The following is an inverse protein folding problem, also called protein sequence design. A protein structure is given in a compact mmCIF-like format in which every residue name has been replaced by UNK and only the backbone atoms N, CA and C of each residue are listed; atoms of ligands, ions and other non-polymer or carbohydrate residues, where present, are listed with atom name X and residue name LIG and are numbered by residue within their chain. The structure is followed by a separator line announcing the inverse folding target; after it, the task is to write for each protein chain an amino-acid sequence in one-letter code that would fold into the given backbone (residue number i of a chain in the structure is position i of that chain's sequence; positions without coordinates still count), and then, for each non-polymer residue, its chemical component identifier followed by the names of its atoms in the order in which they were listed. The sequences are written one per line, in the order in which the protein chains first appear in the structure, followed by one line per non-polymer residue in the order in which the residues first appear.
data_IF_778840152112
#
_entry.id   IF_778840152112
#
_cell.length_a   1.000
_cell.length_b   1.000
_cell.length_c   1.000
_cell.angle_alpha   90.00
_cell.angle_beta   90.00
_cell.angle_gamma   90.00
#
_symmetry.space_group_name_H-M   'P 1'
#
loop_
_entity.id
_entity.type
_entity.pdbx_description
1 polymer ?
#
# COMPACT_ATOMS: atom_id res chain seq x y z
N UNK A 1 -15.98 14.75 8.23
CA UNK A 1 -14.40 15.65 7.65
C UNK A 1 -13.35 14.49 7.77
N UNK A 2 -12.88 13.93 6.62
CA UNK A 2 -12.21 12.83 6.71
C UNK A 2 -11.19 13.69 6.85
N UNK A 3 -9.74 12.83 8.08
CA UNK A 3 -8.88 13.97 8.55
C UNK A 3 -7.51 13.35 7.02
N UNK A 4 -6.62 14.40 7.63
CA UNK A 4 -5.44 13.90 6.12
C UNK A 4 -4.85 12.96 6.27
N UNK A 5 -4.98 12.31 7.63
CA UNK A 5 -4.35 10.31 7.47
C UNK A 5 -5.40 9.41 6.70
N UNK A 6 -6.65 9.52 7.34
CA UNK A 6 -8.22 9.08 6.24
C UNK A 6 -7.88 9.48 4.35
N UNK A 7 -7.59 10.76 4.61
CA UNK A 7 -6.80 10.75 3.08
C UNK A 7 -5.95 9.69 2.51
N UNK A 8 -4.74 10.06 3.38
CA UNK A 8 -3.57 9.00 2.98
C UNK A 8 -3.74 7.94 2.45
N UNK A 9 -4.31 7.50 3.54
CA UNK A 9 -5.05 6.01 3.40
C UNK A 9 -5.78 5.54 2.79
N UNK A 10 -6.90 6.12 1.79
CA UNK A 10 -7.39 6.21 1.05
C UNK A 10 -7.03 6.20 -0.26
N UNK A 11 -5.52 7.09 -0.31
CA UNK A 11 -4.55 7.49 -1.81
C UNK A 11 -4.36 6.20 -1.27
N UNK A 12 -3.12 5.88 -1.04
CA UNK A 12 -2.82 4.78 -0.92
C UNK A 12 -3.41 3.40 -0.99
N UNK A 13 -4.62 3.29 -0.88
CA UNK A 13 -5.12 2.06 -1.24
C UNK A 13 -5.57 2.07 -2.90
N UNK A 14 -6.10 3.50 -3.02
CA UNK A 14 -6.45 3.77 -4.24
C UNK A 14 -5.32 3.25 -5.15
N UNK A 15 -4.06 3.80 -4.87
CA UNK A 15 -2.77 3.44 -5.75
C UNK A 15 -2.21 1.59 -5.62
N UNK A 16 -2.63 1.49 -4.95
CA UNK A 16 -2.41 -0.61 -4.28
C UNK A 16 -3.63 -0.64 -5.49
N UNK A 17 -4.66 -0.74 -5.60
CA UNK A 17 -5.68 -1.25 -6.16
C UNK A 17 -5.30 -1.22 -7.99
N UNK A 18 -4.65 0.40 -7.84
CA UNK A 18 -4.56 0.96 -9.37
C UNK A 18 -3.06 -0.39 -10.02
N UNK A 19 -1.92 -0.60 -8.99
CA UNK A 19 -1.08 -0.92 -9.44
C UNK A 19 -1.10 -2.55 -9.18
N UNK A 20 -2.15 -3.27 -8.41
CA UNK A 20 -2.70 -4.56 -8.44
C UNK A 20 -3.37 -4.91 -9.53
N UNK A 21 -4.56 -3.74 -10.62
CA UNK A 21 -5.02 -4.26 -12.11
C UNK A 21 -3.71 -4.17 -12.84
N UNK A 22 -3.03 -3.36 -13.04
CA UNK A 22 -1.61 -3.42 -13.90
C UNK A 22 -0.79 -4.44 -13.09
N UNK A 23 -0.17 -4.79 -12.36
CA UNK A 23 -0.03 -6.77 -12.19
C UNK A 23 -0.97 -7.63 -12.78
N UNK A 24 -2.21 -7.36 -12.58
CA UNK A 24 -3.27 -8.92 -13.20
C UNK A 24 -2.97 -8.84 -14.05
N UNK A 25 -2.64 -7.26 -15.26
CA UNK A 25 -3.35 -7.71 -16.68
C UNK A 25 -1.86 -7.45 -17.94
N UNK A 26 -0.63 -7.46 -17.09
CA UNK A 26 0.66 -7.09 -17.41
C UNK A 26 1.46 -8.21 -16.73
N UNK A 27 1.59 -9.60 -18.01
CA UNK A 27 2.50 -10.82 -17.13
C UNK A 27 4.18 -10.26 -16.80
N UNK A 28 4.15 -10.66 -15.70
CA UNK A 28 6.05 -10.36 -15.22
C UNK A 28 5.72 -9.46 -14.69
N UNK A 29 4.84 -8.69 -14.30
CA UNK A 29 4.98 -6.92 -13.83
C UNK A 29 4.64 -7.04 -12.89
N UNK A 30 6.05 -6.93 -11.71
CA UNK A 30 5.78 -6.64 -10.10
C UNK A 30 7.17 -5.34 -9.94
N UNK A 31 6.17 -3.91 -9.69
CA UNK A 31 6.97 -2.75 -9.39
C UNK A 31 7.58 -3.13 -8.14
N UNK A 32 9.08 -2.97 -7.97
CA UNK A 32 10.25 -2.55 -6.98
C UNK A 32 10.78 -1.28 -6.60
N UNK A 33 10.49 -0.68 -7.84
CA UNK A 33 11.29 0.96 -8.03
C UNK A 33 10.31 1.87 -7.43
N UNK A 34 10.64 2.89 -8.23
CA UNK A 34 9.81 4.54 -7.52
C UNK A 34 8.47 3.66 -7.33
N UNK A 35 7.60 2.99 -7.78
CA UNK A 35 6.53 2.81 -7.00
C UNK A 35 6.28 2.48 -5.66
N UNK A 36 7.41 1.29 -5.39
CA UNK A 36 7.46 1.07 -4.27
C UNK A 36 8.25 2.41 -2.98
N UNK A 37 8.64 2.95 -3.80
CA UNK A 37 9.77 3.93 -2.83
C UNK A 37 8.13 5.50 -2.67
N UNK A 38 7.02 5.57 -3.47
CA UNK A 38 5.79 6.45 -3.05
C UNK A 38 4.93 5.60 -2.23
N UNK A 39 4.65 4.39 -2.21
CA UNK A 39 3.71 3.16 -1.51
C UNK A 39 4.31 3.22 -0.28
N UNK A 40 5.48 2.96 0.39
CA UNK A 40 6.67 2.91 1.81
C UNK A 40 6.38 4.00 1.81
N UNK A 41 7.03 5.14 1.29
CA UNK A 41 7.00 6.37 2.40
C UNK A 41 5.76 6.65 3.11
N UNK A 42 4.43 6.73 2.02
CA UNK A 42 3.08 6.52 2.58
C UNK A 42 3.08 5.73 4.12
N UNK A 43 3.33 4.47 3.77
CA UNK A 43 2.93 3.77 5.02
C UNK A 43 3.53 4.14 6.05
N UNK A 44 4.30 4.49 5.92
CA UNK A 44 5.91 4.94 6.89
C UNK A 44 5.10 6.21 7.54
N UNK A 45 4.86 7.61 7.17
CA UNK A 45 4.13 8.54 7.12
C UNK A 45 3.12 8.01 7.78
N UNK A 46 2.17 7.17 7.73
CA UNK A 46 0.82 7.14 8.09
C UNK A 46 1.34 6.06 9.52
N UNK A 47 2.69 4.98 10.14
CA UNK A 47 2.78 4.97 10.94
C UNK A 47 3.21 6.04 12.10
N UNK A 48 3.71 7.11 11.55
CA UNK A 48 4.42 7.81 12.19
C UNK A 48 4.29 9.04 12.07
N UNK A 49 2.66 10.16 12.00
CA UNK A 49 2.87 11.21 11.64
C UNK A 49 3.81 12.23 12.02
N UNK A 50 4.47 13.06 11.15
CA UNK A 50 5.62 14.11 11.73
C UNK A 50 5.03 15.75 11.50
N UNK A 51 3.87 15.52 10.92
CA UNK A 51 2.92 16.94 10.40
C UNK A 51 1.84 17.13 9.42
N UNK A 52 0.89 17.85 9.37
CA UNK A 52 -0.19 17.91 8.47
C UNK A 52 0.10 18.16 6.97
N UNK A 53 1.37 18.73 6.65
CA UNK A 53 1.86 19.47 5.49
C UNK A 53 2.34 18.35 5.31
N UNK A 54 3.30 17.42 5.79
CA UNK A 54 3.86 15.90 5.07
C UNK A 54 2.67 14.93 4.20
N UNK A 55 1.75 15.03 5.33
CA UNK A 55 0.44 14.39 5.41
C UNK A 55 -0.16 14.34 3.85
N UNK A 56 -0.59 16.02 3.63
CA UNK A 56 -0.66 16.76 2.73
C UNK A 56 -0.55 16.28 1.26
N UNK A 57 1.35 16.48 1.11
CA UNK A 57 2.37 16.35 0.73
C UNK A 57 2.43 15.31 -0.28
N UNK A 58 2.37 13.86 0.52
CA UNK A 58 2.09 12.68 0.48
C UNK A 58 1.35 12.10 0.21
N UNK A 59 -0.01 12.29 0.41
CA UNK A 59 -1.67 12.64 -0.22
C UNK A 59 -1.61 12.69 -1.84
N UNK A 60 -0.95 14.00 -2.08
CA UNK A 60 -0.99 14.90 -3.29
C UNK A 60 -0.09 14.18 -4.09
N UNK A 61 1.20 13.51 -3.97
CA UNK A 61 2.10 12.44 -4.48
C UNK A 61 1.25 11.19 -5.12
N UNK A 62 1.01 10.64 -4.31
CA UNK A 62 0.46 9.39 -4.23
C UNK A 62 -0.77 9.30 -5.43
N UNK A 63 -1.58 10.32 -5.11
CA UNK A 63 -2.63 10.51 -6.19
C UNK A 63 -2.47 10.69 -7.63
N UNK A 64 -1.34 11.96 -7.63
CA UNK A 64 -0.66 12.48 -8.80
C UNK A 64 0.40 10.63 -9.24
N UNK A 65 0.44 9.94 -8.73
CA UNK A 65 1.09 8.80 -9.08
C UNK A 65 0.50 7.73 -9.52
N UNK A 66 -1.00 7.43 -8.62
CA UNK A 66 -2.22 6.70 -9.02
C UNK A 66 -2.10 7.19 -10.81
N UNK A 67 -2.57 8.69 -11.11
CA UNK A 67 -2.69 8.84 -12.20
C UNK A 67 -1.80 8.49 -13.50
N UNK A 68 -0.62 8.87 -13.18
CA UNK A 68 0.87 8.31 -13.37
C UNK A 68 0.86 6.59 -14.31
N UNK A 69 0.29 5.57 -12.83
CA UNK A 69 0.68 4.39 -13.03
C UNK A 69 -0.73 3.96 -14.74
N UNK A 70 -1.77 4.31 -13.87
CA UNK A 70 -2.84 4.74 -15.14
C UNK A 70 -3.08 4.70 -16.58
N UNK A 71 -2.19 6.02 -16.99
CA UNK A 71 -1.96 6.27 -18.11
C UNK A 71 -0.85 5.66 -18.85
N UNK A 72 0.71 5.14 -18.09
CA UNK A 72 1.35 4.49 -18.45
C UNK A 72 1.38 3.33 -18.59
N UNK A 73 0.41 2.53 -17.88
CA UNK A 73 0.06 0.99 -18.39
C UNK A 73 -1.22 0.71 -18.78
N UNK A 74 -2.26 1.78 -18.75
CA UNK A 74 -3.35 1.34 -19.30
C UNK A 74 -4.40 0.57 -19.14
N UNK A 75 -4.38 1.26 -17.14
CA UNK A 75 -5.17 0.59 -16.53
C UNK A 75 -6.29 1.84 -15.66
N UNK A 76 -7.07 1.54 -15.02
CA UNK A 76 -8.45 2.00 -14.66
C UNK A 76 -7.49 2.91 -13.42
N UNK A 77 -7.60 3.90 -13.03
CA UNK A 77 -7.25 5.02 -12.08
C UNK A 77 -8.17 4.75 -10.74
N UNK A 78 -8.00 4.08 -10.07
CA UNK A 78 -8.83 4.17 -8.29
C UNK A 78 -8.98 5.26 -8.03
N UNK A 79 -9.85 5.74 -7.43
CA UNK A 79 -10.45 6.68 -6.58
C UNK A 79 -9.53 6.70 -5.03
N UNK A 80 -9.50 7.87 -4.01
CA UNK A 80 -9.71 7.86 -3.05
C UNK A 80 -10.52 6.74 -1.96
N UNK A 81 -10.29 5.54 -1.76
CA UNK A 81 -11.15 5.59 -0.72
C UNK A 81 -11.74 5.70 0.37
N UNK A 82 -12.87 5.53 0.86
CA UNK A 82 -13.48 5.61 2.29
C UNK A 82 -12.88 4.92 2.97
N UNK A 83 -12.21 4.99 4.01
CA UNK A 83 -11.90 4.57 5.38
C UNK A 83 -12.47 4.41 6.36
N UNK A 84 -13.50 5.53 6.19
CA UNK A 84 -14.53 5.94 7.80
C UNK A 84 -15.32 4.86 8.22
N UNK A 85 -15.52 3.66 7.75
CA UNK A 85 -15.78 2.24 8.06
C UNK A 85 -14.97 1.33 8.37
N UNK A 86 -13.63 1.61 8.57
CA UNK A 86 -12.84 0.54 8.31
C UNK A 86 -12.75 -0.19 10.24
N UNK A 87 -12.55 -1.55 9.86
CA UNK A 87 -12.78 -2.23 10.85
C UNK A 87 -11.97 -3.57 11.02
N UNK A 88 -12.23 -4.25 12.07
CA UNK A 88 -11.61 -5.70 12.58
C UNK A 88 -9.75 -5.60 11.48
N UNK A 89 -10.10 -6.56 10.07
CA UNK A 89 -9.08 -7.34 9.81
C UNK A 89 -8.71 -5.93 8.70
N UNK A 90 -9.55 -5.11 8.29
CA UNK A 90 -8.56 -4.03 7.91
C UNK A 90 -8.10 -3.15 8.26
N UNK A 91 -8.63 -2.52 9.65
CA UNK A 91 -7.57 -2.18 10.30
C UNK A 91 -6.55 -2.66 11.06
N UNK A 92 -6.26 -4.43 11.45
CA UNK A 92 -5.29 -5.07 11.34
C UNK A 92 -4.24 -4.72 10.17
N UNK A 93 -4.81 -5.38 8.82
CA UNK A 93 -4.19 -5.28 8.03
C UNK A 93 -3.63 -3.99 7.55
N UNK A 94 -4.09 -3.15 7.51
CA UNK A 94 -3.40 -1.25 7.98
C UNK A 94 -1.93 -1.31 8.73
N UNK A 95 -1.95 -1.81 9.97
CA UNK A 95 -1.09 -1.94 10.49
C UNK A 95 0.06 -2.40 10.57
N UNK A 96 -0.51 -3.86 9.80
CA UNK A 96 0.88 -4.97 8.96
C UNK A 96 1.32 -4.57 8.05
N UNK A 97 0.76 -3.68 7.09
CA UNK A 97 1.51 -2.99 6.11
C UNK A 97 2.16 -1.81 6.65
N UNK A 98 1.85 -1.08 7.36
CA UNK A 98 2.87 0.16 7.98
C UNK A 98 3.87 -0.71 8.93
N UNK A 99 3.74 -1.85 9.30
CA UNK A 99 4.60 -2.41 9.90
C UNK A 99 5.66 -3.01 8.92
N UNK A 100 5.32 -3.64 8.17
CA UNK A 100 6.47 -3.87 6.71
C UNK A 100 6.96 -2.87 6.25
N UNK A 101 6.16 -1.85 6.17
CA UNK A 101 7.13 -0.80 5.26
C UNK A 101 8.27 -0.03 6.14
N UNK A 102 7.71 -0.10 7.73
CA UNK A 102 8.75 0.15 8.16
C UNK A 102 10.46 -0.91 8.32
N UNK A 103 9.76 -1.88 8.53
CA UNK A 103 11.32 -2.82 8.32
C UNK A 103 11.44 -2.82 6.91
N UNK A 104 11.03 -2.41 5.44
CA UNK A 104 11.45 -2.42 4.19
C UNK A 104 12.49 -1.11 4.23
N UNK A 105 12.83 -0.12 4.99
CA UNK A 105 13.45 0.75 5.48
C UNK A 105 14.79 0.30 5.60
N UNK A 106 15.10 -0.41 6.29
CA UNK A 106 16.64 -1.05 6.68
C UNK A 106 17.24 -2.09 5.93
N UNK A 107 16.06 -2.14 4.57
CA UNK A 107 16.47 -3.24 3.80
C UNK A 107 16.87 -2.25 2.60
N UNK A 108 18.21 -2.37 1.88
CA UNK A 108 18.69 -1.92 0.38
C UNK A 108 18.59 -2.65 -0.86
N UNK A 109 18.15 -4.16 -0.39
CA UNK A 109 17.64 -4.70 -1.83
C UNK A 109 15.96 -4.52 -1.92
N UNK A 110 15.90 -4.72 -3.59
CA UNK A 110 14.59 -4.46 -3.51
C UNK A 110 13.88 -5.88 -3.57
N UNK A 111 12.66 -5.91 -2.56
CA UNK A 111 12.06 -7.45 -2.59
C UNK A 111 10.44 -7.16 -3.25
N UNK A 112 10.77 -7.94 -4.76
CA UNK A 112 9.12 -7.85 -5.38
C UNK A 112 8.28 -8.51 -4.97
N UNK A 113 8.51 -9.90 -4.34
CA UNK A 113 7.52 -10.24 -3.66
C UNK A 113 6.72 -10.10 -2.43
N UNK A 114 7.23 -9.67 -1.56
CA UNK A 114 6.72 -8.26 -0.52
C UNK A 114 6.13 -7.49 -1.03
N UNK A 115 6.55 -6.57 -1.85
CA UNK A 115 6.44 -5.10 -2.36
C UNK A 115 4.62 -6.16 -3.17
N UNK A 116 4.78 -7.03 -3.84
CA UNK A 116 3.42 -7.66 -4.60
C UNK A 116 2.71 -7.77 -3.03
N UNK A 117 2.95 -8.14 -2.17
CA UNK A 117 2.08 -8.39 -1.19
C UNK A 117 1.56 -7.24 -0.95
N UNK A 118 2.32 -6.01 -0.35
CA UNK A 118 1.84 -5.02 -0.09
C UNK A 118 0.58 -4.22 -1.03
N UNK A 119 1.18 -4.15 -2.23
CA UNK A 119 0.00 -3.68 -3.26
C UNK A 119 -1.12 -4.24 -3.18
N UNK A 120 -0.96 -6.07 -3.45
CA UNK A 120 -2.59 -6.46 -3.01
C UNK A 120 -3.12 -6.01 -1.98
N UNK A 121 -2.37 -6.38 -0.77
CA UNK A 121 -2.86 -5.78 0.47
C UNK A 121 -3.55 -4.56 0.55
N UNK A 122 -2.81 -3.51 -0.02
CA UNK A 122 -3.73 -2.24 -0.53
C UNK A 122 -4.98 -2.40 -1.21
N UNK A 123 -5.30 -3.36 -2.22
CA UNK A 123 -5.94 -3.08 -3.08
C UNK A 123 -7.52 -4.14 -1.73
N UNK A 124 -6.33 -5.02 -1.61
CA UNK A 124 -7.88 -5.81 -0.66
C UNK A 124 -8.86 -4.65 0.05
N UNK A 125 -8.51 -3.74 0.51
CA UNK A 125 -8.60 -3.09 1.47
C UNK A 125 -9.90 -1.89 1.19
N UNK A 126 -10.47 -2.03 -0.62
CA UNK A 126 -10.89 -1.27 -0.91
C UNK A 126 -12.41 -1.97 -1.45
N UNK A 127 -12.49 -3.20 -0.70
CA UNK A 127 -13.32 -4.31 -0.98
C UNK A 127 -14.26 -4.36 -0.24
N UNK A 128 -15.63 -4.40 -0.22
CA UNK A 128 -16.59 -3.96 1.01
C UNK A 128 -16.15 -4.45 2.07
N UNK A 129 -16.14 -6.20 1.99
CA UNK A 129 -15.97 -7.40 2.91
C UNK A 129 -14.82 -7.09 3.53
N UNK A 130 -14.45 -7.94 5.01
CA UNK A 130 -13.09 -7.98 5.45
C UNK A 130 -12.43 -9.32 5.20
N UNK A 131 -13.07 -10.11 3.72
CA UNK A 131 -12.42 -11.54 3.38
C UNK A 131 -11.38 -11.37 2.66
N UNK A 132 -11.24 -10.49 1.62
CA UNK A 132 -9.94 -10.37 0.92
C UNK A 132 -8.99 -9.68 1.59
N UNK A 133 -9.21 -8.87 2.74
CA UNK A 133 -8.34 -8.68 3.88
C UNK A 133 -7.97 -9.71 4.91
N UNK A 134 -8.80 -10.39 5.39
CA UNK A 134 -8.16 -11.75 6.46
C UNK A 134 -7.62 -12.85 5.69
N UNK A 135 -7.61 -12.86 4.13
CA UNK A 135 -6.54 -13.45 2.86
C UNK A 135 -5.37 -12.92 3.14
N UNK A 136 -4.98 -11.43 3.06
CA UNK A 136 -3.87 -11.18 3.17
C UNK A 136 -3.15 -11.14 4.69
N UNK A 137 -3.88 -11.15 5.17
CA UNK A 137 -3.77 -11.17 7.04
C UNK A 137 -2.90 -12.78 7.07
N UNK A 138 -3.59 -13.70 6.45
CA UNK A 138 -3.12 -15.06 6.53
C UNK A 138 -1.67 -15.47 5.98
N UNK A 139 -0.92 -14.25 5.16
CA UNK A 139 0.08 -14.43 4.09
C UNK A 139 1.31 -13.70 5.19
N UNK A 140 0.60 -12.65 6.28
CA UNK A 140 1.82 -11.88 6.92
C UNK A 140 2.91 -12.67 7.63
N UNK A 141 2.21 -14.02 8.83
CA UNK A 141 3.27 -14.56 9.01
C UNK A 141 4.54 -14.97 7.95
N UNK A 142 4.51 -15.19 6.88
CA UNK A 142 5.16 -15.73 5.70
C UNK A 142 6.32 -14.25 5.15
N UNK A 143 5.59 -13.21 5.47
CA UNK A 143 5.88 -12.36 4.91
C UNK A 143 7.31 -11.58 5.91
N UNK A 144 6.58 -11.69 7.50
CA UNK A 144 7.48 -11.47 8.61
C UNK A 144 8.53 -12.48 8.87
N UNK A 145 8.49 -13.55 8.18
CA UNK A 145 9.78 -14.90 8.17
C UNK A 145 10.70 -14.35 6.97
N UNK A 146 10.25 -13.75 5.95
CA UNK A 146 10.95 -13.58 5.12
C UNK A 146 12.08 -11.70 4.95
N UNK A 147 10.98 -11.19 5.79
CA UNK A 147 11.75 -10.34 6.29
C UNK A 147 12.81 -10.17 7.38
N UNK A 148 12.29 -11.13 8.24
CA UNK A 148 13.61 -11.30 9.48
C UNK A 148 14.61 -11.97 8.99
N UNK A 149 14.63 -12.77 7.96
CA UNK A 149 16.19 -13.62 6.97
C UNK A 149 16.52 -12.58 5.80
N UNK A 150 15.91 -11.26 5.92
CA UNK A 150 16.50 -10.33 5.34
C UNK A 150 17.38 -9.37 6.35
N UNK A 151 17.32 -9.08 6.89
CA UNK A 151 17.60 -8.54 8.12
C UNK A 151 18.95 -8.82 9.28
N UNK A 152 18.76 -10.88 8.51
CA UNK A 152 19.88 -11.12 9.97
C UNK A 152 21.47 -10.91 9.22
#
# INVERSE_FOLDING_TARGET
MSNSRDELTGALIGLGATITEAMNEIEGFIPCGNPATITNAGLVILKNPTSEEKLAHQTEATKAFIEHVSEHRGVTAHDVADVSSFNGAKTELLSALSTVAMQLQTIEEHQPEIMEWVYRSLASLEQESNAEANSQLARYEEIQQQLDALSA
#
